data_IF_838322922258
#
_entry.id   IF_838322922258
#
_cell.length_a   1.000
_cell.length_b   1.000
_cell.length_c   1.000
_cell.angle_alpha   90.00
_cell.angle_beta   90.00
_cell.angle_gamma   90.00
#
_symmetry.space_group_name_H-M   'P 1'
#
loop_
_entity.id
_entity.type
_entity.pdbx_description
1 polymer ?
#
# COMPACT_ATOMS: atom_id res chain seq x y z
N UNK A 1 8.08 30.80 3.18
CA UNK A 1 8.75 31.06 4.61
C UNK A 1 10.53 30.47 4.34
N UNK A 2 11.50 30.63 5.30
CA UNK A 2 12.82 30.44 5.03
C UNK A 2 12.83 28.99 4.87
N UNK A 3 12.67 28.19 5.60
CA UNK A 3 12.36 26.85 5.67
C UNK A 3 12.04 26.70 4.24
N UNK A 4 10.98 26.36 3.40
CA UNK A 4 9.79 26.32 2.37
C UNK A 4 11.59 26.46 1.01
N UNK A 5 11.76 27.54 1.22
CA UNK A 5 12.83 27.91 0.15
C UNK A 5 14.01 27.44 -0.20
N UNK A 6 14.63 26.62 1.11
CA UNK A 6 15.77 25.99 1.52
C UNK A 6 15.12 24.58 0.82
N UNK A 7 14.19 24.01 1.54
CA UNK A 7 14.08 22.68 1.45
C UNK A 7 12.15 22.58 1.14
N UNK A 8 12.29 22.22 -0.34
CA UNK A 8 10.89 22.48 -1.51
C UNK A 8 10.44 20.98 -1.30
N UNK A 9 10.88 19.89 -0.75
CA UNK A 9 10.49 18.90 -1.69
C UNK A 9 9.67 17.96 -0.30
N UNK A 10 8.56 17.92 -0.40
CA UNK A 10 7.79 17.07 0.83
C UNK A 10 8.52 15.67 0.68
N UNK A 11 8.35 15.57 1.85
CA UNK A 11 8.96 13.96 2.35
C UNK A 11 7.83 13.04 2.88
N UNK A 12 7.41 11.78 2.77
CA UNK A 12 7.20 11.18 4.25
C UNK A 12 7.76 10.65 4.35
N UNK A 13 7.83 10.32 5.42
CA UNK A 13 8.75 9.99 6.53
C UNK A 13 7.78 8.31 7.40
N UNK A 14 6.38 8.81 7.45
CA UNK A 14 5.09 7.44 7.75
C UNK A 14 3.99 8.55 6.93
N UNK A 15 2.98 7.78 7.11
CA UNK A 15 1.63 8.28 6.91
C UNK A 15 1.36 9.71 7.26
N UNK A 16 1.82 9.56 8.66
CA UNK A 16 1.60 10.93 9.46
C UNK A 16 3.06 11.84 9.54
N UNK A 17 3.78 11.94 9.35
CA UNK A 17 5.02 12.35 9.68
C UNK A 17 5.48 12.85 7.81
N UNK A 18 5.52 14.24 7.97
CA UNK A 18 5.76 14.50 6.88
C UNK A 18 6.98 15.42 7.13
N UNK A 19 8.05 15.65 6.18
CA UNK A 19 9.37 16.68 6.29
C UNK A 19 9.40 17.56 4.85
N UNK A 20 10.62 18.24 4.67
CA UNK A 20 10.81 19.16 3.55
C UNK A 20 12.25 18.36 3.16
N UNK A 21 13.02 18.61 2.11
CA UNK A 21 14.16 17.70 1.61
C UNK A 21 14.77 18.86 0.67
N UNK A 22 15.91 19.13 0.61
CA UNK A 22 16.48 19.92 -0.23
C UNK A 22 16.64 19.56 -1.66
N UNK A 23 16.50 18.40 -2.11
CA UNK A 23 16.88 17.78 -3.15
C UNK A 23 15.04 16.65 -3.49
N UNK A 24 15.15 16.40 -4.47
CA UNK A 24 14.41 15.35 -5.39
C UNK A 24 14.90 14.22 -5.37
N UNK A 25 14.19 12.83 -4.85
CA UNK A 25 14.15 11.89 -5.47
C UNK A 25 14.31 11.31 -6.55
N UNK A 26 14.58 10.18 -7.27
CA UNK A 26 14.83 9.89 -9.14
C UNK A 26 12.78 10.00 -8.53
N UNK A 27 12.12 9.16 -8.22
CA UNK A 27 10.73 8.91 -8.41
C UNK A 27 10.23 9.79 -7.97
N UNK A 28 10.44 10.99 -7.53
CA UNK A 28 9.66 12.21 -7.01
C UNK A 28 8.51 12.21 -7.98
N UNK A 29 8.77 12.61 -9.14
CA UNK A 29 7.54 12.82 -10.00
C UNK A 29 6.41 11.68 -10.38
N UNK A 30 6.84 10.76 -9.88
CA UNK A 30 6.09 9.51 -10.39
C UNK A 30 4.54 9.32 -8.83
N UNK A 31 3.34 8.82 -9.75
CA UNK A 31 2.49 8.64 -8.89
C UNK A 31 2.35 7.05 -7.99
N UNK A 32 2.44 6.89 -6.84
CA UNK A 32 2.53 6.27 -5.92
C UNK A 32 1.32 5.45 -4.87
N UNK A 33 1.23 4.72 -4.63
CA UNK A 33 0.25 3.81 -3.30
C UNK A 33 1.94 3.48 -2.25
N UNK A 34 1.12 4.29 -1.14
CA UNK A 34 2.28 4.31 -0.26
C UNK A 34 1.62 3.13 1.05
N UNK A 35 2.90 2.70 1.34
CA UNK A 35 2.63 1.96 2.95
C UNK A 35 3.68 2.40 3.69
N UNK A 36 3.42 2.49 5.10
CA UNK A 36 4.60 2.82 6.39
C UNK A 36 4.62 0.84 6.69
N UNK A 37 5.97 1.06 6.81
CA UNK A 37 6.18 -0.41 7.55
C UNK A 37 5.96 -0.86 8.98
N UNK A 38 5.42 0.18 9.71
CA UNK A 38 5.29 0.10 11.04
C UNK A 38 3.67 0.17 11.09
N UNK A 39 3.03 0.25 10.04
CA UNK A 39 1.23 0.19 10.11
C UNK A 39 0.51 -0.90 9.31
N UNK A 40 -0.71 -0.99 9.49
CA UNK A 40 -1.70 -2.06 8.62
C UNK A 40 -1.65 -1.07 6.94
N UNK A 41 -2.25 -2.23 6.23
CA UNK A 41 -2.60 -1.64 5.21
C UNK A 41 -3.78 -0.73 4.81
N UNK A 42 -4.69 -0.36 6.03
CA UNK A 42 -5.65 0.53 6.52
C UNK A 42 -5.26 1.62 5.74
N UNK A 43 -4.18 2.38 6.25
CA UNK A 43 -2.96 3.50 6.21
C UNK A 43 -2.55 3.69 4.93
N UNK A 44 -2.86 2.80 3.77
CA UNK A 44 -2.33 2.85 2.22
C UNK A 44 -2.70 4.34 1.84
N UNK A 45 -2.15 4.98 1.68
CA UNK A 45 -2.42 6.50 0.80
C UNK A 45 -1.68 6.84 -0.59
N UNK A 46 -2.19 7.36 -1.39
CA UNK A 46 -1.54 7.60 -2.46
C UNK A 46 -0.95 8.89 -3.03
N UNK A 47 0.16 9.37 -3.48
CA UNK A 47 0.32 10.88 -3.45
C UNK A 47 1.58 10.77 -5.04
N UNK A 48 1.93 12.06 -5.06
CA UNK A 48 2.43 12.59 -6.24
C UNK A 48 3.51 13.41 -5.85
N UNK A 49 4.52 13.69 -6.94
CA UNK A 49 5.64 15.42 -6.11
C UNK A 49 5.80 15.32 -4.85
N UNK A 50 6.13 13.69 -4.04
CA UNK A 50 6.73 13.49 -2.49
C UNK A 50 7.95 12.65 -2.87
N UNK A 51 8.81 12.74 -2.08
CA UNK A 51 9.84 12.00 -1.75
C UNK A 51 9.06 10.92 -0.91
N UNK A 52 10.06 10.00 -0.59
CA UNK A 52 9.63 8.96 0.60
C UNK A 52 11.39 8.24 1.39
N UNK A 53 10.82 8.08 2.68
CA UNK A 53 12.45 7.65 3.31
C UNK A 53 12.31 6.13 3.34
N UNK A 54 12.99 5.22 3.88
CA UNK A 54 13.10 4.00 3.87
C UNK A 54 11.78 3.41 4.34
N UNK A 55 11.31 4.00 5.42
CA UNK A 55 10.33 3.73 6.08
C UNK A 55 8.82 3.32 5.55
N UNK A 56 9.18 4.39 4.44
CA UNK A 56 8.04 4.10 3.33
C UNK A 56 7.87 2.84 2.09
N UNK A 57 7.23 2.31 2.11
CA UNK A 57 7.40 1.71 0.73
C UNK A 57 6.43 1.75 0.03
N UNK A 58 6.39 1.43 -1.44
CA UNK A 58 5.43 2.44 -2.71
C UNK A 58 5.34 1.28 -3.69
N UNK A 59 4.52 1.40 -4.52
CA UNK A 59 4.04 0.61 -6.11
C UNK A 59 3.79 2.01 -7.00
N UNK A 60 4.35 2.14 -7.89
CA UNK A 60 4.50 2.76 -8.78
C UNK A 60 2.78 2.77 -9.50
N UNK A 61 1.89 3.38 -9.39
CA UNK A 61 0.56 2.98 -10.00
C UNK A 61 0.63 4.75 -11.77
N UNK A 62 -0.33 4.06 -12.79
CA UNK A 62 -0.20 4.23 -13.92
C UNK A 62 -1.33 5.90 -13.91
N UNK A 63 -2.41 5.56 -13.18
CA UNK A 63 -3.63 6.68 -12.96
C UNK A 63 -4.01 6.78 -11.57
N UNK A 64 -4.85 7.20 -10.99
CA UNK A 64 -5.73 7.42 -9.67
C UNK A 64 -6.40 6.53 -9.63
N UNK A 65 -6.99 5.88 -10.54
CA UNK A 65 -8.06 4.97 -10.66
C UNK A 65 -7.24 3.97 -10.28
N UNK A 66 -6.06 3.31 -10.79
CA UNK A 66 -5.13 2.18 -10.40
C UNK A 66 -4.93 2.27 -9.38
N UNK A 67 -4.74 3.94 -8.73
CA UNK A 67 -3.91 3.77 -7.32
C UNK A 67 -5.21 3.40 -6.22
N UNK A 68 -6.07 3.53 -6.63
CA UNK A 68 -8.11 3.49 -5.52
C UNK A 68 -8.05 2.20 -5.64
N UNK A 69 -7.75 1.23 -6.72
CA UNK A 69 -7.94 -0.20 -6.64
C UNK A 69 -7.13 -1.01 -6.64
N UNK A 70 -5.87 -0.90 -6.37
CA UNK A 70 -4.93 -1.08 -4.94
C UNK A 70 -5.32 -0.58 -4.09
N UNK A 71 -5.24 0.17 -3.56
CA UNK A 71 -5.74 0.67 -2.32
C UNK A 71 -6.81 -0.45 -1.31
N UNK A 72 -7.27 0.00 -2.55
CA UNK A 72 -9.04 -1.45 -2.15
C UNK A 72 -8.48 -2.83 -2.25
N UNK A 73 -7.50 -3.06 -2.56
CA UNK A 73 -7.24 -4.44 -3.00
C UNK A 73 -6.53 -4.89 -1.51
N UNK A 74 -5.46 -3.70 -0.94
CA UNK A 74 -4.81 -3.99 -0.13
C UNK A 74 -5.87 -3.60 1.11
N UNK A 75 -6.60 -3.70 1.21
CA UNK A 75 -7.64 -3.16 2.53
C UNK A 75 -9.08 -4.26 2.45
N UNK A 76 -8.86 -5.54 1.48
CA UNK A 76 -9.69 -6.59 1.01
C UNK A 76 -9.28 -7.42 2.12
N UNK A 77 -10.61 -8.58 2.51
CA UNK A 77 -10.25 -9.54 3.46
C UNK A 77 -8.98 -11.01 3.05
N UNK A 78 -8.75 -10.95 1.71
CA UNK A 78 -8.00 -11.44 1.19
C UNK A 78 -6.91 -11.40 1.85
N UNK A 79 -6.37 -9.97 1.07
CA UNK A 79 -5.12 -9.53 1.64
C UNK A 79 -4.85 -9.31 3.19
N UNK A 80 -5.55 -9.50 3.91
CA UNK A 80 -5.91 -9.37 5.42
C UNK A 80 -5.73 -10.36 6.25
N UNK A 81 -5.94 -11.45 5.54
CA UNK A 81 -5.57 -12.88 5.33
C UNK A 81 -4.44 -13.46 5.95
N UNK A 82 -3.48 -12.77 3.99
CA UNK A 82 -2.26 -12.72 3.95
C UNK A 82 -1.11 -12.37 4.60
N UNK A 83 -1.49 -11.15 5.23
CA UNK A 83 -0.93 -9.61 6.00
C UNK A 83 -0.62 -10.79 7.11
N UNK A 84 -1.75 -11.23 7.62
CA UNK A 84 -1.58 -11.86 9.09
C UNK A 84 -0.43 -13.35 9.20
N UNK A 85 -0.73 -13.86 7.80
CA UNK A 85 0.08 -14.88 7.85
C UNK A 85 1.41 -14.87 8.14
N UNK A 86 1.79 -13.46 7.00
CA UNK A 86 3.36 -13.24 6.80
C UNK A 86 4.09 -12.26 7.55
N UNK A 87 2.86 -11.70 8.51
CA UNK A 87 3.14 -10.48 8.91
C UNK A 87 4.47 -10.86 10.56
N UNK A 88 5.59 -10.40 10.35
CA UNK A 88 6.33 -10.41 11.43
C UNK A 88 6.63 -9.11 12.74
N UNK A 89 5.84 -8.96 13.64
CA UNK A 89 5.38 -7.89 14.75
C UNK A 89 5.03 -6.96 13.69
N UNK A 90 5.64 -5.64 13.67
CA UNK A 90 5.17 -4.68 12.89
C UNK A 90 5.29 -4.17 11.83
N UNK A 91 6.08 -4.85 11.01
CA UNK A 91 7.15 -4.77 9.67
C UNK A 91 5.63 -5.64 8.58
N UNK A 92 5.23 -5.04 7.85
CA UNK A 92 4.47 -4.64 6.82
C UNK A 92 5.25 -5.54 4.82
N UNK A 93 6.43 -4.95 5.14
CA UNK A 93 7.26 -5.39 3.99
C UNK A 93 7.33 -6.99 3.46
N UNK A 94 7.26 -8.18 4.90
CA UNK A 94 6.86 -9.35 4.23
C UNK A 94 5.63 -9.98 3.72
N UNK A 95 4.48 -9.19 4.47
CA UNK A 95 2.94 -9.31 3.47
C UNK A 95 3.10 -8.61 1.82
N UNK A 96 4.01 -7.54 1.93
CA UNK A 96 4.37 -6.89 0.45
C UNK A 96 4.41 -7.18 -0.41
N UNK A 97 5.99 -8.54 -0.31
CA UNK A 97 6.52 -9.15 -1.07
C UNK A 97 5.54 -10.45 -1.76
N UNK A 98 5.18 -11.20 -0.46
CA UNK A 98 4.15 -12.05 -1.15
C UNK A 98 2.85 -12.24 -1.97
N UNK A 99 2.36 -11.05 -1.63
CA UNK A 99 0.82 -10.36 -2.49
C UNK A 99 1.11 -10.50 -4.01
N UNK A 100 0.21 -11.07 -4.74
CA UNK A 100 0.09 -11.13 -5.96
C UNK A 100 -0.51 -10.44 -6.72
N UNK A 101 0.26 -10.44 -8.10
CA UNK A 101 -0.38 -9.17 -8.69
C UNK A 101 -1.24 -9.37 -9.40
N UNK A 102 -1.72 -8.33 -9.41
CA UNK A 102 -3.51 -8.82 -10.40
C UNK A 102 -3.93 -7.29 -11.17
N UNK A 103 -4.89 -7.74 -11.71
CA UNK A 103 -4.86 -5.36 -12.83
C UNK A 103 -5.62 -5.21 -11.59
N UNK A 104 -4.82 -4.10 -12.06
CA UNK A 104 -5.57 -3.20 -10.83
C UNK A 104 -6.17 -2.26 -12.25
N UNK A 105 -6.46 -2.48 -12.86
CA UNK A 105 -7.32 -1.15 -14.33
C UNK A 105 -8.97 -1.17 -13.57
N UNK A 106 -9.20 -2.85 -12.64
CA UNK A 106 -10.74 -2.91 -12.35
C UNK A 106 -10.27 -2.60 -10.99
N UNK A 107 -11.71 -2.41 -10.68
CA UNK A 107 -12.07 -3.25 -8.71
C UNK A 107 -12.39 -4.59 -8.92
N UNK A 108 -12.03 -4.71 -7.58
CA UNK A 108 -12.52 -6.39 -6.95
C UNK A 108 -12.45 -6.44 -5.49
N UNK A 109 -13.96 -7.22 -5.64
CA UNK A 109 -14.34 -7.28 -4.27
C UNK A 109 -14.04 -8.80 -3.59
N UNK A 110 -14.28 -9.23 -2.60
CA UNK A 110 -13.67 -10.10 -1.46
C UNK A 110 -13.97 -11.18 -2.79
N UNK A 111 -15.33 -11.66 -3.17
CA UNK A 111 -15.64 -12.49 -3.84
C UNK A 111 -15.13 -13.03 -4.85
N UNK A 112 -14.62 -11.91 -5.61
CA UNK A 112 -13.97 -11.99 -7.17
C UNK A 112 -12.94 -12.96 -6.96
N UNK A 113 -12.15 -11.84 -5.94
CA UNK A 113 -10.71 -12.17 -5.32
C UNK A 113 -10.73 -13.90 -4.74
N UNK A 114 -11.91 -14.23 -4.19
CA UNK A 114 -11.51 -15.92 -3.80
C UNK A 114 -11.58 -16.71 -5.10
N UNK A 115 -12.63 -15.85 -6.40
CA UNK A 115 -13.33 -16.92 -7.52
C UNK A 115 -11.63 -16.71 -8.23
N UNK A 116 -10.68 -15.67 -7.85
CA UNK A 116 -9.58 -15.51 -8.83
C UNK A 116 -8.59 -16.29 -8.28
N UNK A 117 -8.84 -16.71 -7.40
CA UNK A 117 -7.74 -17.40 -6.36
C UNK A 117 -7.99 -19.13 -6.56
N UNK A 118 -9.19 -19.28 -7.18
CA UNK A 118 -9.37 -20.80 -6.69
C UNK A 118 -10.10 -20.99 -5.58
N UNK A 119 -10.32 -20.09 -4.49
CA UNK A 119 -10.54 -20.92 -3.47
C UNK A 119 -11.52 -21.38 -3.18
N UNK A 120 -11.93 -22.68 -2.52
CA UNK A 120 -13.00 -23.81 -1.80
C UNK A 120 -13.71 -22.35 -1.24
N UNK A 121 -15.24 -23.01 -0.99
CA UNK A 121 -16.09 -22.47 0.08
C UNK A 121 -15.56 -22.64 1.73
N UNK A 122 -14.84 -24.18 2.04
CA UNK A 122 -14.05 -23.69 3.35
C UNK A 122 -12.94 -22.97 3.39
N UNK A 123 -11.95 -23.00 2.42
CA UNK A 123 -11.27 -21.51 2.42
C UNK A 123 -11.37 -20.45 2.74
N UNK A 124 -12.54 -19.95 1.93
CA UNK A 124 -13.18 -18.82 2.11
C UNK A 124 -14.16 -18.70 3.21
N UNK A 125 -14.51 -19.50 3.98
CA UNK A 125 -14.95 -19.29 5.73
C UNK A 125 -13.96 -19.28 6.30
N UNK A 126 -12.98 -19.83 6.56
CA UNK A 126 -11.92 -20.12 7.27
C UNK A 126 -11.26 -18.54 7.49
N UNK A 127 -11.17 -17.94 5.87
CA UNK A 127 -10.63 -16.49 5.70
C UNK A 127 -11.17 -15.66 6.13
N UNK A 128 -12.91 -15.85 5.93
CA UNK A 128 -13.34 -14.62 6.38
C UNK A 128 -13.79 -14.82 8.40
N UNK A 129 -13.20 -15.68 8.49
CA UNK A 129 -13.38 -15.87 10.37
C UNK A 129 -12.07 -15.80 10.75
N UNK A 130 -11.14 -15.99 10.46
CA UNK A 130 -9.74 -15.30 11.25
C UNK A 130 -9.50 -13.56 10.82
N UNK A 131 -10.50 -12.85 9.68
CA UNK A 131 -9.89 -11.82 9.61
C UNK A 131 -11.15 -10.40 10.40
N UNK A 132 -11.88 -11.36 11.05
CA UNK A 132 -13.03 -10.53 11.90
C UNK A 132 -12.55 -10.06 13.17
#
# INVERSE_FOLDING_TARGET
DIEMAQYPYKTYYSHKLVRYASCKSDEFDSLRVMVSIGSTFSTAWMAKDVNTCEDVKWVEVKSEAEGINLINYLNSNFVKYISKQYRHGKNQIEPLIVLPIIDFTRTWTDSELYAHFGLTQEEIDYVESTVK
#
